data_IF_902861868273
#
_entry.id   IF_902861868273
#
_cell.length_a   1.000
_cell.length_b   1.000
_cell.length_c   1.000
_cell.angle_alpha   90.00
_cell.angle_beta   90.00
_cell.angle_gamma   90.00
#
_symmetry.space_group_name_H-M   'P 1'
#
loop_
_entity.id
_entity.type
_entity.pdbx_description
1 polymer ?
#
# COMPACT_ATOMS: atom_id res chain seq x y z
N UNK A 1 -7.83 7.84 -5.37
CA UNK A 1 -6.73 6.61 -5.71
C UNK A 1 -6.31 6.88 -7.11
N UNK A 2 -5.07 6.72 -7.09
CA UNK A 2 -4.72 6.20 -8.86
C UNK A 2 -4.34 4.49 -8.70
N UNK A 3 -4.27 4.15 -9.87
CA UNK A 3 -4.09 2.64 -10.17
C UNK A 3 -3.41 2.58 -11.01
N UNK A 4 -2.36 1.58 -11.27
CA UNK A 4 -1.93 1.31 -12.38
C UNK A 4 -1.40 -0.44 -12.26
N UNK A 5 -1.12 -0.82 -13.29
CA UNK A 5 -0.88 -2.46 -13.55
C UNK A 5 0.49 -1.88 -15.10
N UNK A 6 1.06 -3.02 -14.55
CA UNK A 6 2.34 -2.76 -15.11
C UNK A 6 2.97 -4.07 -15.60
N UNK A 7 2.79 -4.81 -16.87
CA UNK A 7 3.22 -5.74 -17.38
C UNK A 7 4.40 -5.65 -17.86
N UNK A 8 5.07 -6.71 -17.07
CA UNK A 8 6.67 -7.23 -17.68
C UNK A 8 6.59 -8.51 -18.22
N UNK A 9 6.38 -8.48 -19.53
CA UNK A 9 7.08 -9.90 -19.91
C UNK A 9 7.87 -10.24 -20.13
N UNK A 10 9.34 -10.33 -19.65
CA UNK A 10 10.43 -10.88 -19.45
C UNK A 10 10.27 -11.96 -18.07
N UNK A 11 9.71 -11.14 -17.10
CA UNK A 11 9.52 -11.90 -16.16
C UNK A 11 8.22 -12.65 -15.64
N UNK A 12 7.12 -12.73 -16.51
CA UNK A 12 6.06 -12.90 -16.34
C UNK A 12 5.02 -12.74 -15.10
N UNK A 13 5.44 -11.17 -14.92
CA UNK A 13 4.93 -10.22 -13.66
C UNK A 13 4.20 -9.30 -14.04
N UNK A 14 2.72 -9.39 -13.36
CA UNK A 14 2.14 -8.06 -13.44
C UNK A 14 1.99 -7.47 -12.04
N UNK A 15 2.85 -6.35 -12.03
CA UNK A 15 2.51 -4.99 -10.96
C UNK A 15 1.41 -4.03 -10.77
N UNK A 16 1.18 -4.35 -9.52
CA UNK A 16 -0.30 -3.28 -9.11
C UNK A 16 0.39 -2.60 -8.85
N UNK A 17 0.10 -1.09 -8.75
CA UNK A 17 0.46 -0.11 -8.01
C UNK A 17 -1.07 0.58 -7.31
N UNK A 18 -1.31 1.07 -6.32
CA UNK A 18 -2.22 1.95 -5.79
C UNK A 18 -1.65 3.27 -4.84
N UNK A 19 -1.87 4.61 -5.81
CA UNK A 19 -1.28 5.69 -5.15
C UNK A 19 -2.47 6.29 -4.48
N UNK A 20 -2.78 6.49 -3.43
CA UNK A 20 -3.47 7.26 -2.30
C UNK A 20 -3.25 8.71 -2.72
N UNK A 21 -2.53 9.28 -3.55
CA UNK A 21 -2.12 10.42 -3.47
C UNK A 21 -1.77 11.41 -2.40
N UNK A 22 -0.63 10.38 -1.62
CA UNK A 22 0.10 11.43 -0.36
C UNK A 22 1.46 11.11 -0.64
N UNK A 23 1.97 12.59 -0.45
CA UNK A 23 3.48 13.22 -0.17
C UNK A 23 3.79 13.43 0.67
N UNK A 24 4.93 12.72 1.69
CA UNK A 24 5.82 12.77 2.17
C UNK A 24 7.06 13.83 2.47
N UNK A 25 6.83 14.74 3.53
CA UNK A 25 7.72 15.76 3.50
C UNK A 25 8.63 15.23 4.43
N UNK A 26 10.05 15.63 3.92
CA UNK A 26 11.42 15.49 4.63
C UNK A 26 11.31 15.13 6.04
N UNK A 27 10.45 15.78 6.62
CA UNK A 27 10.90 16.08 8.42
C UNK A 27 10.00 14.79 8.51
N UNK A 28 8.97 14.31 7.93
CA UNK A 28 8.04 13.26 8.17
C UNK A 28 8.49 11.77 8.16
N UNK A 29 9.70 11.63 6.77
CA UNK A 29 10.18 10.57 6.03
C UNK A 29 10.72 9.37 6.99
N UNK A 30 11.55 9.73 7.97
CA UNK A 30 11.88 8.77 9.12
C UNK A 30 10.25 7.74 9.32
N UNK A 31 9.45 8.44 9.90
CA UNK A 31 8.54 8.17 10.69
C UNK A 31 7.54 7.53 10.05
N UNK A 32 7.65 8.14 8.70
CA UNK A 32 6.51 7.31 7.56
C UNK A 32 7.45 5.40 7.39
N UNK A 33 8.60 5.85 7.06
CA UNK A 33 9.29 4.43 6.85
C UNK A 33 9.16 3.55 7.94
N UNK A 34 9.27 3.86 9.07
CA UNK A 34 9.31 2.99 10.40
C UNK A 34 7.67 2.31 10.34
N UNK A 35 6.72 3.16 10.11
CA UNK A 35 5.23 3.03 9.52
C UNK A 35 5.02 2.33 9.21
N UNK A 36 5.98 2.24 7.53
CA UNK A 36 6.02 1.07 6.51
C UNK A 36 6.38 -0.24 7.23
N UNK A 37 7.14 -0.93 8.00
CA UNK A 37 7.55 -1.53 8.25
C UNK A 37 6.42 -2.80 9.34
N UNK A 38 6.42 -1.33 10.25
CA UNK A 38 4.68 -2.15 10.83
C UNK A 38 3.78 -2.28 10.41
N UNK A 39 3.27 -1.56 9.16
CA UNK A 39 2.06 -1.90 8.18
C UNK A 39 2.27 -3.05 7.45
N UNK A 40 3.48 -3.47 6.95
CA UNK A 40 4.29 -4.45 5.85
C UNK A 40 4.56 -5.83 6.76
N UNK A 41 4.40 -5.49 7.75
CA UNK A 41 4.82 -7.22 8.93
C UNK A 41 3.30 -7.43 9.09
N UNK A 42 2.17 -7.10 8.82
CA UNK A 42 0.81 -7.19 8.56
C UNK A 42 -0.30 -7.44 7.15
N UNK A 43 0.62 -6.90 6.52
CA UNK A 43 0.52 -7.19 4.89
C UNK A 43 0.74 -9.01 4.50
N UNK A 44 -0.37 -9.61 4.04
CA UNK A 44 -0.57 -11.01 3.33
C UNK A 44 0.38 -10.63 1.97
N UNK A 45 -0.48 -10.04 1.07
CA UNK A 45 0.09 -9.54 0.19
C UNK A 45 0.29 -8.08 -0.15
N UNK A 46 1.55 -8.55 -1.70
CA UNK A 46 2.10 -6.26 -1.69
C UNK A 46 3.22 -6.09 -0.40
N UNK A 47 2.92 -4.68 -0.49
CA UNK A 47 3.97 -3.83 0.90
C UNK A 47 3.54 -2.41 0.33
N UNK A 48 3.33 -1.41 1.34
CA UNK A 48 3.60 -0.51 0.60
C UNK A 48 5.07 0.32 0.95
N UNK A 49 5.21 1.21 -0.27
CA UNK A 49 7.03 2.19 -0.22
C UNK A 49 6.75 3.50 -0.31
N UNK A 50 7.67 4.11 -0.30
CA UNK A 50 7.50 5.33 -0.95
C UNK A 50 8.33 5.71 -1.50
N UNK A 51 7.88 5.81 -2.84
CA UNK A 51 9.28 6.26 -4.31
C UNK A 51 9.75 7.72 -4.14
N UNK A 52 10.99 7.61 -4.57
CA UNK A 52 12.29 8.16 -4.44
C UNK A 52 12.48 9.56 -4.84
N UNK A 53 11.39 9.38 -6.06
CA UNK A 53 11.22 10.72 -7.10
C UNK A 53 9.99 11.47 -6.81
N UNK A 54 10.37 11.93 -5.24
CA UNK A 54 9.04 12.80 -5.29
C UNK A 54 8.31 12.30 -3.94
N UNK A 55 8.90 11.39 -2.89
CA UNK A 55 8.59 10.79 -1.42
C UNK A 55 6.96 10.86 -1.42
N UNK A 56 6.29 10.10 -2.98
CA UNK A 56 5.27 9.97 -3.40
C UNK A 56 5.11 8.27 -1.88
N UNK A 57 3.89 8.06 -1.39
CA UNK A 57 3.23 6.72 -1.15
C UNK A 57 2.83 6.39 -1.67
N UNK A 58 2.62 4.83 -1.93
CA UNK A 58 2.21 3.84 -3.10
C UNK A 58 2.17 2.52 -2.30
N UNK A 59 1.12 1.46 -2.57
CA UNK A 59 0.86 0.21 -2.30
C UNK A 59 1.26 -0.58 -3.28
N UNK A 60 2.59 -1.39 -3.47
CA UNK A 60 2.83 -2.41 -4.36
C UNK A 60 2.48 -3.42 -4.19
N UNK A 61 2.04 -4.30 -5.46
CA UNK A 61 1.85 -5.50 -5.35
C UNK A 61 2.34 -6.74 -6.87
N UNK A 62 3.58 -7.09 -6.62
CA UNK A 62 3.64 -7.87 -7.60
C UNK A 62 3.51 -9.59 -8.08
N UNK A 63 2.25 -10.01 -8.86
CA UNK A 63 1.81 -11.24 -9.05
C UNK A 63 2.27 -11.72 -10.63
N UNK A 64 3.21 -12.99 -9.67
CA UNK A 64 4.12 -13.81 -10.87
C UNK A 64 3.04 -14.44 -11.42
N UNK A 65 3.10 -14.45 -12.89
CA UNK A 65 2.31 -15.53 -13.54
C UNK A 65 2.83 -16.86 -14.68
N UNK A 66 2.33 -17.75 -13.97
CA UNK A 66 3.26 -19.32 -14.43
C UNK A 66 2.91 -18.72 -16.11
N UNK A 67 3.62 -20.15 -16.58
CA UNK A 67 4.06 -20.24 -18.10
C UNK A 67 3.38 -19.90 -18.98
N UNK A 68 2.43 -20.38 -18.75
CA UNK A 68 1.35 -19.37 -19.94
C UNK A 68 0.75 -18.01 -20.28
N UNK A 69 1.13 -16.73 -18.90
CA UNK A 69 1.39 -15.80 -18.51
C UNK A 69 0.01 -15.44 -18.61
N UNK A 70 -1.04 -16.22 -18.20
CA UNK A 70 -2.48 -15.55 -18.39
C UNK A 70 -3.20 -15.41 -16.63
N UNK A 71 -3.77 -14.63 -16.16
CA UNK A 71 -4.37 -14.40 -15.18
C UNK A 71 -6.18 -14.13 -15.74
N UNK A 72 -7.27 -14.78 -14.90
CA UNK A 72 -8.44 -15.19 -14.98
C UNK A 72 -8.95 -13.35 -14.61
N UNK A 73 -10.36 -13.04 -15.30
CA UNK A 73 -10.50 -12.21 -14.97
C UNK A 73 -11.01 -11.81 -13.28
N UNK A 74 -11.24 -12.86 -13.28
CA UNK A 74 -11.74 -13.18 -11.52
C UNK A 74 -10.66 -12.67 -10.64
N UNK A 75 -9.55 -13.61 -10.49
CA UNK A 75 -8.24 -13.35 -9.96
C UNK A 75 -7.52 -11.43 -9.89
N UNK A 76 -7.39 -11.31 -11.38
CA UNK A 76 -7.20 -10.13 -11.67
C UNK A 76 -8.39 -8.90 -10.64
N UNK A 77 -9.36 -8.99 -10.78
CA UNK A 77 -10.41 -8.44 -9.66
C UNK A 77 -10.12 -8.43 -8.41
N UNK A 78 -9.92 -9.77 -7.88
CA UNK A 78 -9.53 -9.85 -6.16
C UNK A 78 -8.14 -9.77 -6.13
N UNK A 79 -7.08 -9.61 -6.76
CA UNK A 79 -5.58 -8.99 -6.88
C UNK A 79 -5.93 -7.03 -6.26
N UNK A 80 -6.75 -6.16 -7.45
CA UNK A 80 -7.71 -5.08 -7.52
C UNK A 80 -8.22 -5.06 -6.26
N UNK A 81 -9.02 -5.66 -5.95
CA UNK A 81 -9.95 -5.16 -4.56
C UNK A 81 -9.32 -5.26 -3.44
N UNK A 82 -8.20 -6.68 -3.42
CA UNK A 82 -7.05 -6.32 -2.13
C UNK A 82 -6.14 -5.14 -1.81
N UNK A 83 -5.76 -4.81 -3.39
CA UNK A 83 -4.88 -3.43 -3.28
C UNK A 83 -5.43 -2.54 -2.80
N UNK A 84 -6.94 -2.50 -3.00
CA UNK A 84 -7.51 -1.35 -2.57
C UNK A 84 -7.85 -0.96 -1.28
N UNK A 85 -8.92 -2.38 -1.16
CA UNK A 85 -8.64 -2.75 0.67
C UNK A 85 -7.77 -2.43 1.84
N UNK A 86 -6.10 -2.98 1.20
CA UNK A 86 -5.20 -2.91 2.29
C UNK A 86 -4.69 -1.20 2.13
N UNK A 87 -5.16 -0.19 1.10
CA UNK A 87 -4.80 0.80 0.75
C UNK A 87 -5.41 1.93 1.75
N UNK A 88 -7.07 1.54 1.76
CA UNK A 88 -7.89 1.92 2.80
C UNK A 88 -7.96 1.74 4.05
N UNK A 89 -7.18 0.47 4.46
CA UNK A 89 -7.07 -0.16 5.66
C UNK A 89 -6.58 0.78 6.68
N UNK A 90 -4.87 0.80 5.80
CA UNK A 90 -4.10 1.95 6.16
C UNK A 90 -3.53 3.23 6.18
N UNK A 91 -4.62 3.67 5.12
CA UNK A 91 -4.25 5.20 4.67
C UNK A 91 -4.63 6.31 5.79
N UNK A 92 -5.48 5.94 7.32
CA UNK A 92 -5.24 6.75 8.17
C UNK A 92 -3.92 6.76 8.78
N UNK A 93 -3.22 5.89 8.98
CA UNK A 93 -2.09 5.54 9.52
C UNK A 93 -1.17 6.97 8.91
N UNK A 94 -0.99 7.57 7.68
CA UNK A 94 -0.36 8.29 7.23
C UNK A 94 -0.85 9.51 7.66
N UNK A 95 -2.37 9.51 7.57
CA UNK A 95 -2.75 10.42 8.21
C UNK A 95 -2.65 11.36 9.47
N UNK A 96 -2.83 10.45 10.20
CA UNK A 96 -2.39 10.46 12.05
C UNK A 96 -0.44 10.96 12.38
N UNK A 97 0.09 10.49 11.23
CA UNK A 97 1.75 10.98 11.14
C UNK A 97 1.90 12.07 10.61
N UNK A 98 1.27 12.46 9.43
CA UNK A 98 1.56 13.79 8.96
C UNK A 98 0.60 14.87 9.01
N UNK A 99 -0.43 14.48 10.00
CA UNK A 99 -0.75 15.78 10.63
C UNK A 99 -1.45 15.70 12.39
N UNK A 100 -1.63 14.70 12.81
CA UNK A 100 -1.87 14.10 13.86
C UNK A 100 -0.98 14.16 14.59
N UNK A 101 0.86 14.54 14.97
CA UNK A 101 1.63 14.56 15.17
C UNK A 101 1.55 12.42 16.33
N UNK A 102 1.22 11.98 15.91
CA UNK A 102 1.29 10.90 16.25
C UNK A 102 2.55 9.69 15.81
N UNK A 103 3.43 9.01 16.97
CA UNK A 103 4.12 7.91 16.71
C UNK A 103 3.62 6.95 15.15
N UNK A 104 4.58 6.46 14.88
CA UNK A 104 3.94 5.76 14.00
C UNK A 104 2.94 4.12 14.80
N UNK A 105 3.50 3.72 15.79
CA UNK A 105 2.95 2.79 16.69
C UNK A 105 1.76 3.33 16.81
N UNK A 106 1.72 4.72 17.53
CA UNK A 106 0.44 5.13 17.92
C UNK A 106 -0.57 5.71 16.87
N UNK A 107 -0.53 5.64 16.17
CA UNK A 107 -0.89 6.05 14.68
C UNK A 107 -1.67 4.32 14.07
N UNK A 108 -0.70 3.11 14.15
CA UNK A 108 -0.92 2.15 13.52
C UNK A 108 -2.26 1.77 14.62
N UNK A 109 -2.25 1.60 15.93
CA UNK A 109 -3.06 1.38 16.84
C UNK A 109 -4.28 1.75 16.59
N UNK A 110 -4.15 3.34 16.48
CA UNK A 110 -5.40 4.21 16.64
C UNK A 110 -6.30 3.95 14.39
N UNK A 111 -5.79 3.46 13.90
CA UNK A 111 -6.62 3.38 12.90
C UNK A 111 -7.17 1.89 12.93
N UNK A 112 -6.26 0.90 13.29
CA UNK A 112 -6.99 -0.04 13.25
C UNK A 112 -8.51 -0.31 14.55
N UNK A 113 -8.13 0.47 15.41
CA UNK A 113 -9.44 0.92 16.29
C UNK A 113 -10.38 1.58 15.56
N UNK A 114 -10.47 2.54 14.70
CA UNK A 114 -11.63 3.27 13.65
C UNK A 114 -12.01 1.88 12.12
N UNK A 115 -10.91 1.35 12.16
CA UNK A 115 -11.56 0.30 10.92
C UNK A 115 -11.96 -0.73 11.80
N UNK A 116 -12.43 -0.88 12.48
CA UNK A 116 -13.42 -2.00 13.60
C UNK A 116 -14.55 -1.36 14.13
N UNK A 117 -14.50 0.01 13.54
CA UNK A 117 -15.72 0.61 14.49
C UNK A 117 -16.30 0.98 13.06
N UNK A 118 -16.49 0.92 12.04
CA UNK A 118 -16.67 1.56 10.40
C UNK A 118 -16.95 -0.33 10.01
N UNK A 119 -17.21 -1.38 10.58
CA UNK A 119 -17.62 -2.37 9.86
C UNK A 119 -19.16 -3.23 10.95
#
# INVERSE_FOLDING_TARGET
YQFQAIWRHEDHVLQLLCLPDVRVADKKRAAVYEALALINEQLWLGHFDVWSNGSVLLYRHGLMLGDDGLLSPSQAQMAVEAAIEECDRFYPVFQFILWGDKTPAEALAAAMVDAAGEA
#
